data_IF_050741884487
#
_entry.id   IF_050741884487
#
_cell.length_a   1.000
_cell.length_b   1.000
_cell.length_c   1.000
_cell.angle_alpha   90.00
_cell.angle_beta   90.00
_cell.angle_gamma   90.00
#
_symmetry.space_group_name_H-M   'P 1'
#
loop_
_entity.id
_entity.type
_entity.pdbx_description
1 polymer ?
#
# COMPACT_ATOMS: atom_id res chain seq x y z
N UNK A 1 -7.06 -14.75 -11.86
CA UNK A 1 -7.51 -13.63 -10.05
C UNK A 1 -6.97 -12.38 -9.84
N UNK A 2 -7.42 -11.96 -9.63
CA UNK A 2 -6.59 -10.15 -9.00
C UNK A 2 -6.79 -10.17 -7.22
N UNK A 3 -5.47 -10.10 -7.03
CA UNK A 3 -5.07 -10.13 -5.58
C UNK A 3 -5.31 -8.44 -5.33
N UNK A 4 -5.91 -8.09 -4.43
CA UNK A 4 -5.35 -6.50 -3.57
C UNK A 4 -5.18 -6.61 -2.20
N UNK A 5 -4.07 -6.00 -2.23
CA UNK A 5 -3.34 -6.53 -0.35
C UNK A 5 -3.79 -4.92 -0.11
N UNK A 6 -3.87 -5.05 1.17
CA UNK A 6 -4.28 -3.59 2.16
C UNK A 6 -3.33 -3.58 2.95
N UNK A 7 -2.16 -2.54 2.92
CA UNK A 7 -1.10 -2.46 4.31
C UNK A 7 -0.87 -1.74 4.56
N UNK A 8 -0.39 -0.90 5.90
CA UNK A 8 0.13 0.05 6.51
C UNK A 8 2.11 0.25 7.00
N UNK A 9 2.80 -0.95 6.16
CA UNK A 9 3.78 -1.25 6.14
C UNK A 9 4.69 -0.83 4.43
N UNK A 10 3.74 -0.80 3.66
CA UNK A 10 4.30 -0.43 2.08
C UNK A 10 5.01 0.82 2.22
N UNK A 11 6.13 1.00 1.47
CA UNK A 11 7.15 1.73 1.65
C UNK A 11 7.67 1.99 2.80
N UNK A 12 7.99 1.51 3.76
CA UNK A 12 8.46 1.41 4.89
C UNK A 12 10.06 0.97 4.73
N UNK A 13 11.05 1.18 5.72
CA UNK A 13 12.41 0.23 5.07
C UNK A 13 11.90 -0.94 5.89
N UNK A 14 11.52 -1.46 6.44
CA UNK A 14 11.74 -2.39 6.76
C UNK A 14 11.08 -3.98 5.86
N UNK A 15 11.82 -4.82 6.28
CA UNK A 15 11.72 -6.04 5.65
C UNK A 15 10.02 -6.84 5.12
N UNK A 16 9.54 -6.29 5.47
CA UNK A 16 8.29 -6.31 5.31
C UNK A 16 7.71 -5.87 3.62
N UNK A 17 7.96 -4.41 3.81
CA UNK A 17 7.90 -3.49 2.75
C UNK A 17 8.49 -4.23 1.52
N UNK A 18 9.64 -4.61 1.73
CA UNK A 18 10.97 -5.03 0.78
C UNK A 18 10.06 -6.11 0.22
N UNK A 19 9.58 -7.11 1.24
CA UNK A 19 8.97 -8.79 0.72
C UNK A 19 7.80 -8.08 0.11
N UNK A 20 6.83 -7.20 0.09
CA UNK A 20 5.85 -6.90 -0.55
C UNK A 20 5.75 -6.57 -1.87
N UNK A 21 6.97 -5.48 -2.11
CA UNK A 21 7.59 -4.91 -3.13
C UNK A 21 8.19 -5.42 -4.28
N UNK A 22 8.95 -7.09 -3.94
CA UNK A 22 9.56 -8.15 -4.70
C UNK A 22 8.39 -8.94 -4.87
N UNK A 23 7.55 -9.19 -4.44
CA UNK A 23 5.75 -9.72 -4.97
C UNK A 23 5.15 -9.01 -5.51
N UNK A 24 5.16 -7.30 -5.36
CA UNK A 24 4.69 -7.05 -6.53
C UNK A 24 5.71 -7.04 -7.71
N UNK A 25 7.12 -6.70 -7.78
CA UNK A 25 7.62 -6.94 -8.71
C UNK A 25 7.95 -8.09 -9.63
N UNK A 26 7.88 -9.13 -9.01
CA UNK A 26 7.27 -10.73 -9.79
C UNK A 26 5.96 -11.02 -10.08
N UNK A 27 5.02 -10.38 -9.83
CA UNK A 27 3.80 -10.20 -10.03
C UNK A 27 3.64 -9.87 -11.52
N UNK A 28 4.67 -8.55 -11.97
CA UNK A 28 4.84 -7.52 -12.95
C UNK A 28 5.24 -8.56 -13.84
N UNK A 29 5.93 -8.84 -13.40
CA UNK A 29 6.55 -9.94 -14.36
C UNK A 29 6.25 -11.68 -15.00
N UNK A 30 5.17 -11.70 -14.62
CA UNK A 30 4.47 -12.75 -14.62
C UNK A 30 3.18 -12.57 -14.96
N UNK A 31 3.14 -10.99 -15.59
CA UNK A 31 1.91 -10.64 -15.69
C UNK A 31 0.80 -11.15 -14.81
N UNK A 32 0.61 -11.28 -13.55
CA UNK A 32 -0.14 -11.53 -12.67
C UNK A 32 -0.79 -10.20 -11.83
N UNK A 33 -2.20 -10.14 -11.78
CA UNK A 33 -2.95 -9.25 -11.37
C UNK A 33 -2.80 -8.97 -9.92
N UNK A 34 -1.90 -8.44 -9.05
CA UNK A 34 -1.58 -8.09 -8.02
C UNK A 34 -1.34 -6.95 -7.78
N UNK A 35 -1.98 -5.98 -6.63
CA UNK A 35 -1.78 -5.25 -6.13
C UNK A 35 -1.63 -4.67 -4.82
N UNK A 36 -1.07 -3.78 -4.66
CA UNK A 36 -0.87 -3.35 -3.43
C UNK A 36 -1.28 -1.93 -2.83
N UNK A 37 -1.68 -2.13 -1.98
CA UNK A 37 -2.18 -0.70 -1.49
C UNK A 37 -1.77 0.14 -0.22
N UNK A 38 -1.53 1.35 0.10
CA UNK A 38 -1.08 1.80 1.41
C UNK A 38 -1.67 2.85 1.39
N UNK A 39 -1.58 3.40 2.79
CA UNK A 39 -2.28 4.62 3.50
C UNK A 39 -1.24 4.88 4.23
N UNK A 40 0.00 5.84 3.92
CA UNK A 40 0.97 6.33 4.09
C UNK A 40 1.63 7.42 3.42
N UNK A 41 2.67 8.50 4.31
CA UNK A 41 3.59 9.61 3.48
C UNK A 41 4.91 8.94 3.38
N UNK A 42 5.04 7.50 3.66
CA UNK A 42 6.57 7.41 3.31
C UNK A 42 7.18 7.33 1.70
N UNK A 43 8.72 7.42 1.50
CA UNK A 43 8.85 7.69 -0.12
C UNK A 43 9.84 6.42 -0.42
N UNK A 44 9.88 5.47 0.51
CA UNK A 44 10.74 4.45 0.39
C UNK A 44 10.49 3.38 -0.55
N UNK A 45 9.58 3.18 -1.05
CA UNK A 45 9.21 2.18 -2.90
C UNK A 45 9.68 3.04 -4.06
N UNK A 46 9.82 2.22 -4.58
CA UNK A 46 10.21 2.75 -6.22
C UNK A 46 8.72 2.77 -6.54
N UNK A 47 8.30 3.71 -7.17
CA UNK A 47 6.93 3.91 -8.28
C UNK A 47 6.56 2.52 -9.21
N UNK A 48 5.47 1.64 -8.61
CA UNK A 48 5.53 0.92 -9.83
C UNK A 48 3.97 1.29 -10.21
N UNK A 49 3.31 0.44 -10.93
CA UNK A 49 1.65 0.33 -11.51
C UNK A 49 1.16 -0.33 -10.72
N UNK A 50 1.38 -1.19 -10.14
CA UNK A 50 0.55 -2.16 -9.30
C UNK A 50 0.98 -1.82 -7.47
N UNK A 51 1.76 -0.58 -7.40
CA UNK A 51 1.57 -0.01 -5.69
C UNK A 51 1.30 1.22 -5.46
N UNK A 52 -0.01 1.07 -4.56
CA UNK A 52 -0.68 2.44 -4.89
C UNK A 52 -0.79 3.13 -3.34
N UNK A 53 0.33 3.85 -3.27
CA UNK A 53 0.35 4.88 -2.10
C UNK A 53 -0.38 5.95 -2.07
N UNK A 54 -1.80 5.87 -1.28
CA UNK A 54 -2.94 7.14 -1.08
C UNK A 54 -2.23 7.74 0.18
N UNK A 55 -2.14 9.59 -0.38
CA UNK A 55 -1.87 9.76 1.10
C UNK A 55 -3.20 9.64 2.01
N UNK A 56 -2.81 9.98 3.70
CA UNK A 56 -3.89 10.40 4.42
C UNK A 56 -4.06 11.92 4.81
N UNK A 57 -4.74 12.20 4.71
CA UNK A 57 -5.21 14.04 5.03
C UNK A 57 -5.07 14.57 6.18
N UNK A 58 -4.75 13.07 7.79
CA UNK A 58 -4.20 13.19 8.98
C UNK A 58 -3.81 12.67 9.21
N UNK A 59 -2.71 12.69 10.22
CA UNK A 59 -1.71 12.34 10.79
C UNK A 59 -1.09 12.35 11.98
N UNK A 60 -0.96 11.74 13.06
CA UNK A 60 -0.17 12.22 14.04
C UNK A 60 1.12 11.38 14.67
N UNK A 61 1.88 11.48 14.91
CA UNK A 61 3.26 10.72 14.69
C UNK A 61 2.92 10.20 16.05
N UNK A 62 3.46 8.63 16.26
CA UNK A 62 3.63 7.90 16.82
C UNK A 62 4.43 8.27 18.39
N UNK A 63 3.82 8.04 19.55
CA UNK A 63 4.59 8.69 20.60
C UNK A 63 5.18 7.21 20.79
N UNK A 64 6.82 7.52 20.82
CA UNK A 64 8.15 6.50 20.64
C UNK A 64 8.46 5.93 19.52
N UNK A 65 7.71 5.84 18.50
CA UNK A 65 8.33 5.62 17.22
C UNK A 65 8.27 6.76 16.07
N UNK A 66 9.44 7.34 15.87
CA UNK A 66 9.69 8.53 14.87
C UNK A 66 9.41 8.51 14.03
N UNK A 67 9.80 7.33 13.36
CA UNK A 67 9.51 6.67 11.95
C UNK A 67 7.43 6.43 11.25
N UNK A 68 6.97 6.12 13.01
CA UNK A 68 5.68 5.79 12.27
C UNK A 68 4.70 6.95 12.54
N UNK A 69 3.62 7.09 11.69
CA UNK A 69 2.37 8.07 11.69
C UNK A 69 1.22 7.48 12.09
N UNK A 70 0.87 7.80 12.70
CA UNK A 70 -0.52 7.17 13.29
C UNK A 70 -1.88 7.28 12.23
N UNK A 71 -2.11 7.10 10.97
CA UNK A 71 -3.14 7.47 10.38
C UNK A 71 -4.53 7.98 11.25
N UNK A 72 -5.16 9.12 11.47
CA UNK A 72 -6.13 9.39 11.86
C UNK A 72 -7.74 9.21 10.87
N UNK A 73 -7.10 10.08 9.52
CA UNK A 73 -8.41 10.07 8.35
C UNK A 73 -7.65 9.43 7.45
N UNK A 74 -7.86 7.91 6.98
CA UNK A 74 -7.76 7.64 6.12
C UNK A 74 -8.51 8.26 5.08
N UNK A 75 -7.97 8.01 3.79
CA UNK A 75 -8.45 8.48 2.34
C UNK A 75 -9.44 7.19 1.96
N UNK A 76 -10.21 6.47 2.80
CA UNK A 76 -11.23 5.45 2.92
C UNK A 76 -12.24 5.92 1.43
N UNK A 77 -12.67 6.46 1.19
CA UNK A 77 -12.91 7.11 -0.52
C UNK A 77 -12.84 6.72 -1.21
N UNK A 78 -11.26 6.83 -1.63
CA UNK A 78 -10.43 7.01 -2.97
C UNK A 78 -9.90 5.60 -2.71
N UNK A 79 -9.11 4.78 -1.65
CA UNK A 79 -9.49 3.43 -1.49
C UNK A 79 -10.08 2.54 -2.08
N UNK A 80 -11.56 2.63 -1.53
CA UNK A 80 -12.94 2.27 -1.87
C UNK A 80 -12.92 2.53 -3.27
N UNK A 81 -13.28 3.66 -3.87
CA UNK A 81 -13.31 4.13 -5.69
C UNK A 81 -11.95 3.37 -6.14
N UNK A 82 -10.40 2.86 -5.71
CA UNK A 82 -9.56 2.48 -6.44
C UNK A 82 -9.90 0.98 -6.57
N UNK A 83 -10.25 0.28 -5.18
CA UNK A 83 -10.86 -1.32 -5.50
C UNK A 83 -11.87 -1.50 -5.94
N UNK A 84 -13.11 -0.21 -5.88
CA UNK A 84 -14.00 -1.09 -6.83
C UNK A 84 -13.54 -0.84 -8.24
N UNK A 85 -12.40 -0.17 -8.65
CA UNK A 85 -12.18 0.33 -10.41
C UNK A 85 -11.45 -1.12 -10.69
N UNK A 86 -10.44 -1.40 -9.48
CA UNK A 86 -9.64 -2.98 -9.90
C UNK A 86 -10.30 -4.17 -9.70
N UNK A 87 -11.43 -3.91 -9.30
CA UNK A 87 -12.24 -5.31 -9.13
C UNK A 87 -11.80 -6.67 -8.82
N UNK A 88 -10.93 -6.17 -7.55
CA UNK A 88 -10.10 -8.05 -6.95
C UNK A 88 -10.83 -9.04 -6.71
N UNK A 89 -10.30 -10.16 -7.24
CA UNK A 89 -11.53 -11.15 -6.44
C UNK A 89 -11.33 -11.47 -4.93
N UNK A 90 -9.92 -11.11 -4.63
CA UNK A 90 -9.87 -11.18 -3.26
C UNK A 90 -9.12 -9.94 -2.67
N UNK A 91 -9.42 -9.47 -1.45
CA UNK A 91 -8.45 -8.72 -0.99
C UNK A 91 -7.95 -8.99 0.41
N UNK A 92 -6.62 -9.12 0.74
CA UNK A 92 -5.92 -9.18 1.74
C UNK A 92 -5.84 -8.42 2.74
#
# INVERSE_FOLDING_TARGET
MRLCLITDTLCDANGVSRFIQDIAAQARQKEKAFYAFSVTRKKHCQSADNLYILKPRFTIKMPFYHDLDLVIVPPAWRLFKEIRRKRPDLIH
#
